data_IF_064865229372
#
_entry.id   IF_064865229372
#
_cell.length_a   1.000
_cell.length_b   1.000
_cell.length_c   1.000
_cell.angle_alpha   90.00
_cell.angle_beta   90.00
_cell.angle_gamma   90.00
#
_symmetry.space_group_name_H-M   'P 1'
#
loop_
_entity.id
_entity.type
_entity.pdbx_description
1 polymer ?
#
# COMPACT_ATOMS: atom_id res chain seq x y z
N UNK A 1 -18.67 57.68 -22.38
CA UNK A 1 -18.45 56.50 -22.71
C UNK A 1 -18.31 55.48 -21.60
N UNK A 2 -19.47 54.65 -21.18
CA UNK A 2 -19.50 54.10 -19.99
C UNK A 2 -19.31 52.66 -19.83
N UNK A 3 -18.08 52.09 -19.45
CA UNK A 3 -17.96 50.93 -19.30
C UNK A 3 -18.02 50.27 -18.44
N UNK A 4 -19.25 49.06 -18.44
CA UNK A 4 -19.48 48.15 -17.13
C UNK A 4 -18.51 47.04 -16.88
N UNK A 5 -17.89 46.98 -16.49
CA UNK A 5 -16.98 45.45 -15.63
C UNK A 5 -17.59 44.14 -15.24
N UNK A 6 -18.21 43.27 -15.99
CA UNK A 6 -18.71 42.26 -15.40
C UNK A 6 -17.53 41.20 -14.64
N UNK A 7 -17.98 40.90 -13.40
CA UNK A 7 -17.01 40.20 -12.60
C UNK A 7 -17.75 38.98 -12.33
N UNK A 8 -17.31 37.95 -13.70
CA UNK A 8 -17.55 36.52 -12.96
C UNK A 8 -17.29 36.11 -11.90
N UNK A 9 -17.87 35.40 -10.62
CA UNK A 9 -17.41 35.27 -9.81
C UNK A 9 -17.83 33.48 -9.66
N UNK A 10 -16.80 32.78 -9.39
CA UNK A 10 -16.92 30.94 -9.52
C UNK A 10 -17.51 31.10 -8.05
N UNK A 11 -18.95 30.85 -8.15
CA UNK A 11 -19.72 30.05 -6.64
C UNK A 11 -19.04 29.10 -6.08
N UNK A 12 -18.26 28.56 -5.15
CA UNK A 12 -17.46 27.18 -4.51
C UNK A 12 -18.83 26.27 -4.46
N UNK A 13 -18.93 25.42 -6.00
CA UNK A 13 -19.00 24.02 -6.43
C UNK A 13 -18.77 23.12 -5.12
N UNK A 14 -19.12 22.41 -3.74
CA UNK A 14 -18.98 21.56 -3.65
C UNK A 14 -19.77 20.39 -4.33
N UNK A 15 -18.85 19.21 -5.21
CA UNK A 15 -19.81 17.85 -4.90
C UNK A 15 -19.36 17.21 -3.98
N UNK A 16 -20.65 16.21 -3.60
CA UNK A 16 -20.44 15.44 -2.83
C UNK A 16 -19.61 13.89 -3.55
N UNK A 17 -18.56 13.51 -3.37
CA UNK A 17 -18.38 12.57 -4.39
C UNK A 17 -18.55 11.15 -2.97
N UNK A 18 -19.72 10.79 -3.44
CA UNK A 18 -20.49 9.26 -3.37
C UNK A 18 -19.40 7.95 -3.68
N UNK A 19 -19.44 7.03 -2.81
CA UNK A 19 -19.25 6.25 -3.01
C UNK A 19 -19.72 5.24 -4.12
N UNK A 20 -18.80 4.81 -5.42
CA UNK A 20 -19.53 3.75 -6.34
C UNK A 20 -20.15 2.70 -4.79
N UNK A 21 -21.27 2.47 -6.09
CA UNK A 21 -22.53 1.00 -5.42
C UNK A 21 -21.76 -0.43 -6.08
N UNK A 22 -20.52 -0.42 -6.34
CA UNK A 22 -19.41 -1.19 -6.11
C UNK A 22 -17.89 -0.69 -6.38
N UNK A 23 -17.85 -0.67 -5.08
CA UNK A 23 -16.30 -0.13 -5.16
C UNK A 23 -15.11 -1.13 -5.82
N UNK A 24 -13.97 -0.68 -6.29
CA UNK A 24 -13.42 -1.49 -6.71
C UNK A 24 -12.80 -1.49 -5.31
N UNK A 25 -12.28 -3.30 -5.25
CA UNK A 25 -11.64 -4.11 -4.29
C UNK A 25 -10.30 -4.10 -4.92
N UNK A 26 -9.09 -3.41 -3.89
CA UNK A 26 -7.25 -3.59 -4.26
C UNK A 26 -7.58 -5.35 -5.11
N UNK A 27 -6.74 -5.38 -5.99
CA UNK A 27 -6.42 -6.81 -6.22
C UNK A 27 -4.70 -7.30 -6.04
N UNK A 28 -4.18 -7.83 -5.22
CA UNK A 28 -2.87 -7.87 -4.41
C UNK A 28 -1.78 -8.90 -5.75
N UNK A 29 -0.96 -7.49 -6.06
CA UNK A 29 -0.29 -8.35 -6.93
C UNK A 29 1.17 -8.38 -5.99
N UNK A 30 1.62 -9.45 -5.29
CA UNK A 30 2.49 -9.59 -4.18
C UNK A 30 3.42 -10.44 -4.97
N UNK A 31 5.13 -10.21 -5.71
CA UNK A 31 5.86 -10.84 -5.91
C UNK A 31 7.24 -11.21 -4.86
N UNK A 32 7.46 -12.08 -4.48
CA UNK A 32 8.37 -12.41 -3.59
C UNK A 32 8.88 -14.17 -4.36
N UNK A 33 10.28 -14.18 -4.14
CA UNK A 33 10.45 -15.59 -4.21
C UNK A 33 10.27 -16.74 -3.27
N UNK A 34 10.31 -17.52 -3.68
CA UNK A 34 9.79 -19.14 -2.76
C UNK A 34 10.50 -19.67 -1.93
N UNK A 35 12.17 -19.08 -2.26
CA UNK A 35 12.85 -19.65 -1.35
C UNK A 35 14.33 -18.47 -1.25
N UNK A 36 15.19 -18.06 -0.61
CA UNK A 36 16.38 -17.25 -0.59
C UNK A 36 17.42 -18.03 0.34
N UNK A 37 18.60 -17.83 -0.31
CA UNK A 37 19.74 -17.93 0.63
C UNK A 37 19.96 -17.50 2.00
N UNK A 38 20.43 -17.90 2.32
CA UNK A 38 21.05 -18.19 3.73
C UNK A 38 21.75 -16.45 3.98
N UNK A 39 22.47 -16.09 2.58
CA UNK A 39 23.13 -14.72 3.00
C UNK A 39 22.34 -13.78 2.02
N UNK A 40 21.46 -14.48 1.60
CA UNK A 40 20.75 -13.28 0.48
C UNK A 40 19.34 -12.39 0.91
N UNK A 41 19.03 -11.35 0.34
CA UNK A 41 17.63 -10.86 1.01
C UNK A 41 16.75 -10.85 0.23
N UNK A 42 15.09 -11.04 1.37
CA UNK A 42 13.62 -11.44 0.66
C UNK A 42 13.44 -9.94 0.37
N UNK A 43 13.28 -9.89 -1.16
CA UNK A 43 12.61 -8.71 -1.77
C UNK A 43 10.84 -8.98 -2.23
N UNK A 44 10.55 -7.92 -1.68
CA UNK A 44 9.02 -8.29 -1.27
C UNK A 44 8.28 -7.07 -2.51
N UNK A 45 7.61 -7.53 -3.58
CA UNK A 45 7.55 -6.45 -4.36
C UNK A 45 6.12 -6.08 -4.45
N UNK A 46 4.79 -5.44 -4.36
CA UNK A 46 3.66 -5.48 -4.58
C UNK A 46 3.29 -3.96 -5.51
N UNK A 47 3.92 -3.55 -6.33
CA UNK A 47 4.26 -2.51 -7.04
C UNK A 47 2.72 -2.88 -8.30
N UNK A 48 2.78 -3.95 -8.42
CA UNK A 48 1.72 -4.37 -9.77
C UNK A 48 0.37 -4.60 -8.59
N UNK A 49 0.34 -4.02 -7.89
CA UNK A 49 -1.24 -3.96 -7.16
C UNK A 49 -1.86 -2.96 -7.42
N UNK A 50 -3.51 -3.38 -8.12
CA UNK A 50 -3.92 -2.55 -8.53
C UNK A 50 -5.46 -2.35 -7.50
N UNK A 51 -6.29 -1.12 -8.01
CA UNK A 51 -7.66 -0.68 -7.71
C UNK A 51 -7.74 0.01 -6.49
N UNK A 52 -7.02 1.11 -6.83
CA UNK A 52 -6.66 2.62 -6.00
C UNK A 52 -7.10 3.64 -6.60
N UNK A 53 -8.21 2.96 -7.76
CA UNK A 53 -8.77 3.99 -8.04
C UNK A 53 -7.84 5.86 -8.85
N UNK A 54 -6.56 5.47 -8.89
CA UNK A 54 -5.55 7.04 -9.03
C UNK A 54 -5.55 7.62 -8.00
N UNK A 55 -5.62 6.85 -6.97
CA UNK A 55 -4.92 7.35 -5.89
C UNK A 55 -3.98 6.70 -4.85
N UNK A 56 -3.33 6.99 -3.80
CA UNK A 56 -2.62 6.15 -3.20
C UNK A 56 -2.86 5.16 -2.29
N UNK A 57 -2.77 4.11 -2.32
CA UNK A 57 -2.81 2.82 -1.88
C UNK A 57 -2.09 2.93 -0.50
N UNK A 58 -2.53 2.10 0.59
CA UNK A 58 -1.96 1.94 1.89
C UNK A 58 -1.83 0.24 1.50
N UNK A 59 -0.33 -0.04 2.01
CA UNK A 59 0.37 -1.52 2.33
C UNK A 59 0.60 -1.68 3.07
N UNK A 60 0.27 -3.06 4.13
CA UNK A 60 0.39 -3.27 5.05
C UNK A 60 1.01 -4.46 5.32
N UNK A 61 2.17 -4.66 5.46
CA UNK A 61 2.62 -6.22 5.73
C UNK A 61 2.99 -6.89 7.29
N UNK A 62 2.54 -8.14 7.14
CA UNK A 62 2.75 -8.90 8.67
C UNK A 62 3.77 -10.00 8.71
N UNK A 63 4.07 -10.35 9.22
CA UNK A 63 4.84 -12.14 9.73
C UNK A 63 4.26 -12.88 11.09
N UNK A 64 3.93 -13.61 11.00
CA UNK A 64 3.76 -14.56 12.36
C UNK A 64 5.10 -14.94 12.89
N UNK A 65 5.14 -14.66 14.34
CA UNK A 65 6.17 -15.54 15.07
C UNK A 65 7.68 -15.26 14.92
N UNK A 66 7.65 -14.30 13.84
CA UNK A 66 9.34 -14.00 13.42
C UNK A 66 9.23 -11.75 14.27
N UNK A 67 9.81 -11.97 15.17
CA UNK A 67 10.06 -10.49 15.49
C UNK A 67 11.01 -10.09 15.04
N UNK A 68 12.18 -10.28 14.27
CA UNK A 68 12.94 -9.13 13.61
C UNK A 68 12.13 -8.77 12.15
N UNK A 69 11.81 -9.77 11.38
CA UNK A 69 10.87 -9.36 10.00
C UNK A 69 9.46 -8.33 10.55
N UNK A 70 8.88 -8.64 11.28
CA UNK A 70 7.74 -7.83 11.95
C UNK A 70 7.97 -6.39 12.31
N UNK A 71 9.85 -6.35 12.70
CA UNK A 71 10.13 -4.91 12.69
C UNK A 71 10.86 -3.86 11.65
N UNK A 72 10.93 -5.02 11.04
CA UNK A 72 11.05 -4.14 9.55
C UNK A 72 9.60 -4.23 8.49
N UNK A 73 8.91 -4.57 8.86
CA UNK A 73 7.46 -4.39 8.19
C UNK A 73 7.50 -3.54 9.27
N UNK A 74 6.77 -2.96 10.07
CA UNK A 74 6.49 -2.00 11.37
C UNK A 74 7.25 -0.66 10.60
N UNK A 75 8.59 -0.66 10.29
CA UNK A 75 9.29 0.51 9.64
C UNK A 75 8.81 0.45 8.10
N UNK A 76 8.83 -0.40 7.10
CA UNK A 76 8.12 -0.47 6.10
C UNK A 76 6.57 0.15 6.01
N UNK A 77 5.79 -0.15 6.92
CA UNK A 77 4.44 0.32 7.26
C UNK A 77 4.16 1.95 7.42
N UNK A 78 4.99 2.14 8.27
CA UNK A 78 5.16 3.72 8.61
C UNK A 78 5.80 4.83 7.62
N UNK A 79 6.05 3.87 6.31
CA UNK A 79 6.75 4.83 5.46
C UNK A 79 5.36 5.43 4.92
N UNK A 80 5.68 6.66 3.57
CA UNK A 80 4.79 7.32 2.99
C UNK A 80 3.37 7.67 3.88
N UNK A 81 4.02 8.51 5.11
CA UNK A 81 2.81 8.66 6.18
C UNK A 81 1.54 7.42 7.05
N UNK A 82 2.19 6.61 6.86
CA UNK A 82 1.99 5.35 7.34
C UNK A 82 0.79 4.82 5.87
N UNK A 83 1.00 4.94 4.86
CA UNK A 83 0.55 4.46 3.54
C UNK A 83 1.03 3.15 3.46
N UNK A 84 2.36 2.81 4.02
CA UNK A 84 3.71 2.10 3.67
C UNK A 84 3.95 1.74 2.41
N UNK A 85 5.36 1.02 2.19
CA UNK A 85 5.68 0.78 1.06
C UNK A 85 5.37 0.09 0.17
N UNK A 86 5.36 -0.14 -1.41
CA UNK A 86 4.94 -1.28 -1.91
C UNK A 86 6.02 -2.29 -2.27
N UNK A 87 7.27 -1.91 -2.13
CA UNK A 87 8.32 -2.69 -1.85
C UNK A 87 9.41 -2.85 -0.39
N UNK A 88 9.45 -3.49 -0.18
CA UNK A 88 10.36 -4.47 1.32
C UNK A 88 11.26 -5.47 1.03
N UNK A 89 12.56 -4.66 1.92
CA UNK A 89 14.15 -5.96 1.31
C UNK A 89 13.94 -6.07 3.02
N UNK A 90 13.75 -7.41 3.41
CA UNK A 90 14.08 -8.19 4.75
C UNK A 90 15.62 -8.75 4.60
N UNK A 91 16.23 -8.37 5.06
CA UNK A 91 17.56 -8.18 5.07
C UNK A 91 17.83 -10.00 5.75
N UNK A 92 18.71 -10.75 5.05
CA UNK A 92 19.54 -11.81 5.85
C UNK A 92 19.35 -12.17 7.41
N UNK A 93 19.96 -11.17 7.90
CA UNK A 93 20.24 -11.56 9.54
C UNK A 93 19.08 -11.25 10.10
N UNK A 94 17.17 -10.86 9.66
CA UNK A 94 16.52 -10.49 10.14
C UNK A 94 15.72 -11.65 10.36
N UNK A 95 16.32 -12.52 9.24
CA UNK A 95 15.53 -14.23 8.82
C UNK A 95 16.12 -15.46 9.42
N UNK A 96 14.57 -16.12 9.92
CA UNK A 96 15.42 -17.03 10.55
C UNK A 96 16.17 -18.27 9.28
N UNK A 97 16.79 -18.74 9.97
CA UNK A 97 17.83 -19.87 9.04
C UNK A 97 16.88 -20.83 9.20
N UNK A 98 17.09 -21.62 7.74
CA UNK A 98 16.32 -23.38 7.55
C UNK A 98 14.63 -23.34 7.99
N UNK A 99 13.76 -21.87 7.96
CA UNK A 99 12.35 -22.21 8.40
C UNK A 99 11.65 -21.13 7.29
N UNK A 100 10.29 -22.01 7.45
CA UNK A 100 9.53 -21.49 6.00
C UNK A 100 8.40 -20.20 6.92
N UNK A 101 9.01 -19.00 6.36
CA UNK A 101 7.83 -17.98 6.96
C UNK A 101 6.79 -17.67 6.57
N UNK A 102 5.78 -17.53 7.19
CA UNK A 102 4.35 -17.08 6.74
C UNK A 102 4.58 -15.20 6.93
N UNK A 103 4.05 -15.00 5.64
CA UNK A 103 3.86 -13.46 4.96
C UNK A 103 3.08 -13.10 4.55
N UNK A 104 2.02 -11.92 5.54
CA UNK A 104 0.71 -11.47 4.74
C UNK A 104 1.07 -9.89 4.57
N UNK A 105 0.39 -9.83 3.25
CA UNK A 105 0.09 -8.41 3.02
C UNK A 105 -1.24 -8.43 2.48
N UNK A 106 -1.74 -6.80 3.45
CA UNK A 106 -2.85 -6.22 3.10
C UNK A 106 -2.76 -4.87 2.25
N UNK A 107 -3.80 -4.61 1.39
CA UNK A 107 -3.56 -3.30 0.61
C UNK A 107 -5.07 -2.95 0.82
N UNK A 108 -4.77 -1.46 1.03
CA UNK A 108 -6.29 -0.56 0.98
C UNK A 108 -6.06 0.66 0.41
N UNK A 109 -7.43 1.06 -0.56
CA UNK A 109 -7.75 1.87 -1.27
C UNK A 109 -8.24 3.03 -0.43
N UNK A 110 -8.46 4.09 -1.56
CA UNK A 110 -9.24 5.18 -0.89
C UNK A 110 -10.19 5.42 -0.50
N UNK A 111 -10.90 3.75 -0.88
CA UNK A 111 -12.69 3.97 -0.40
C UNK A 111 -12.80 3.07 0.70
N UNK A 112 -11.44 2.93 1.49
CA UNK A 112 -11.58 1.62 2.73
C UNK A 112 -12.12 0.15 2.49
N UNK A 113 -11.63 0.21 1.18
CA UNK A 113 -11.62 -1.48 0.02
C UNK A 113 -10.40 -1.87 0.43
N UNK A 114 -10.30 -3.35 1.28
CA UNK A 114 -9.33 -3.98 1.79
C UNK A 114 -9.02 -5.55 0.88
N UNK A 115 -7.89 -5.68 0.33
CA UNK A 115 -7.90 -7.40 0.64
C UNK A 115 -6.57 -7.75 1.44
N UNK A 116 -6.14 -8.91 1.34
CA UNK A 116 -5.30 -9.74 1.96
C UNK A 116 -5.02 -11.05 1.11
N UNK A 117 -3.43 -10.73 0.95
CA UNK A 117 -3.06 -12.21 0.49
C UNK A 117 -1.75 -12.97 1.21
#
# INVERSE_FOLDING_TARGET
SHHYTASLYSSNETSVVLKPNKPTVPDIALNAPEAVGICDDLILDASATSGSGGRLMAFSYNATGLPNVTKVFEEANAERSGYGSHTVVVPAEAMPRGSMMQISLTATNFLGESSTK
#
